data_IF_315848616249
#
_entry.id   IF_315848616249
#
_cell.length_a   1.000
_cell.length_b   1.000
_cell.length_c   1.000
_cell.angle_alpha   90.00
_cell.angle_beta   90.00
_cell.angle_gamma   90.00
#
_symmetry.space_group_name_H-M   'P 1'
#
loop_
_entity.id
_entity.type
_entity.pdbx_description
1 polymer ?
#
# COMPACT_ATOMS: atom_id res chain seq x y z
N UNK A 1 -28.61 -18.56 8.96
CA UNK A 1 -28.71 -18.72 7.55
C UNK A 1 -27.19 -18.81 7.01
N UNK A 2 -26.91 -19.99 6.13
CA UNK A 2 -25.67 -20.01 5.58
C UNK A 2 -25.94 -19.21 4.39
N UNK A 3 -24.65 -18.38 4.44
CA UNK A 3 -24.41 -17.86 3.54
C UNK A 3 -23.06 -18.77 1.80
N UNK A 4 -23.36 -19.41 1.42
CA UNK A 4 -22.50 -20.11 0.15
C UNK A 4 -21.86 -18.75 -0.71
N UNK A 5 -20.60 -19.25 -0.87
CA UNK A 5 -19.62 -18.69 -2.09
C UNK A 5 -19.04 -17.10 -1.91
N UNK A 6 -18.14 -16.82 -2.36
CA UNK A 6 -17.23 -17.15 -3.82
C UNK A 6 -15.65 -17.16 -3.43
N UNK A 7 -15.31 -18.39 -3.79
CA UNK A 7 -13.91 -18.58 -3.85
C UNK A 7 -13.49 -18.82 -5.51
N UNK A 8 -13.03 -17.10 -5.73
CA UNK A 8 -12.73 -16.96 -7.13
C UNK A 8 -11.28 -16.10 -7.14
N UNK A 9 -10.16 -16.67 -6.35
CA UNK A 9 -9.16 -15.78 -6.15
C UNK A 9 -8.10 -16.12 -6.90
N UNK A 10 -8.00 -18.36 -6.90
CA UNK A 10 -6.90 -18.30 -7.94
C UNK A 10 -6.85 -18.40 -9.26
N UNK A 11 -7.57 -18.10 -10.07
CA UNK A 11 -8.39 -18.27 -11.49
C UNK A 11 -7.46 -16.83 -12.21
N UNK A 12 -7.29 -15.81 -11.63
CA UNK A 12 -6.12 -14.61 -12.65
C UNK A 12 -4.62 -15.06 -12.21
N UNK A 13 -4.91 -15.89 -11.54
CA UNK A 13 -3.17 -16.07 -11.82
C UNK A 13 -2.50 -16.72 -12.83
N UNK A 14 -3.35 -17.77 -13.73
CA UNK A 14 -2.79 -18.79 -14.59
C UNK A 14 -2.73 -18.09 -15.98
N UNK A 15 -3.63 -16.89 -16.23
CA UNK A 15 -3.54 -16.41 -17.93
C UNK A 15 -2.79 -15.66 -17.92
N UNK A 16 -2.07 -14.81 -17.23
CA UNK A 16 -0.87 -14.11 -17.85
C UNK A 16 0.76 -14.32 -18.38
N UNK A 17 0.29 -15.80 -17.97
CA UNK A 17 2.29 -16.81 -18.35
C UNK A 17 2.10 -17.27 -19.46
N UNK A 18 1.20 -17.16 -20.07
CA UNK A 18 0.83 -18.19 -21.34
C UNK A 18 1.01 -17.63 -22.64
N UNK A 19 1.02 -16.14 -23.13
CA UNK A 19 0.95 -15.64 -23.87
C UNK A 19 2.17 -14.62 -24.74
N UNK A 20 3.53 -15.58 -24.65
CA UNK A 20 4.77 -15.22 -24.88
C UNK A 20 5.12 -16.16 -25.95
N UNK A 21 4.17 -17.37 -26.72
CA UNK A 21 4.67 -17.76 -27.76
C UNK A 21 3.74 -17.41 -29.34
N UNK A 22 3.66 -16.68 -29.75
CA UNK A 22 2.90 -16.90 -31.09
C UNK A 22 3.58 -15.72 -32.21
N UNK A 23 4.68 -16.22 -33.06
CA UNK A 23 4.79 -15.50 -34.55
C UNK A 23 4.43 -14.60 -34.73
N UNK A 24 5.16 -13.51 -35.53
CA UNK A 24 4.83 -12.38 -36.28
C UNK A 24 5.96 -12.69 -37.56
N UNK A 25 5.58 -13.02 -38.41
CA UNK A 25 5.85 -12.81 -40.23
C UNK A 25 6.47 -11.40 -40.55
N UNK A 26 7.37 -12.03 -40.90
CA UNK A 26 8.82 -10.59 -41.14
C UNK A 26 8.05 -10.21 -43.22
N UNK A 27 7.38 -8.82 -42.66
CA UNK A 27 7.46 -8.27 -44.26
C UNK A 27 8.36 -6.99 -43.91
N UNK A 28 8.58 -6.60 -45.27
CA UNK A 28 9.79 -5.84 -45.71
C UNK A 28 9.66 -4.75 -45.71
N UNK A 29 9.98 -3.72 -44.77
CA UNK A 29 10.16 -2.53 -44.34
C UNK A 29 11.68 -1.79 -45.13
N UNK A 30 11.54 -1.23 -46.03
CA UNK A 30 12.55 0.12 -46.45
C UNK A 30 13.76 0.60 -45.36
N UNK A 31 15.00 -0.06 -45.55
CA UNK A 31 15.83 0.07 -45.02
C UNK A 31 16.31 1.85 -44.50
N UNK A 32 16.23 2.67 -43.85
CA UNK A 32 16.86 3.56 -43.03
C UNK A 32 17.84 3.25 -42.29
N UNK A 33 18.91 3.88 -42.23
CA UNK A 33 20.15 3.74 -41.70
C UNK A 33 20.28 4.21 -40.19
N UNK A 34 20.10 3.22 -39.41
CA UNK A 34 19.72 3.21 -37.77
C UNK A 34 20.89 3.34 -37.10
N UNK A 35 20.98 4.56 -36.12
CA UNK A 35 22.27 4.91 -35.28
C UNK A 35 22.90 3.67 -34.52
N UNK A 36 24.02 3.76 -34.00
CA UNK A 36 24.20 3.22 -32.49
C UNK A 36 23.62 3.44 -31.53
N UNK A 37 23.44 5.27 -31.11
CA UNK A 37 22.64 5.62 -30.31
C UNK A 37 21.47 5.32 -30.07
N UNK A 38 20.52 5.30 -31.13
CA UNK A 38 19.46 4.51 -30.92
C UNK A 38 18.87 3.15 -30.06
N UNK A 39 19.95 2.42 -30.22
CA UNK A 39 19.87 1.25 -29.43
C UNK A 39 20.39 1.47 -28.02
N UNK A 40 21.05 2.44 -27.97
CA UNK A 40 21.43 2.34 -26.21
C UNK A 40 20.29 3.40 -25.71
N UNK A 41 19.73 4.06 -26.10
CA UNK A 41 19.01 5.31 -26.00
C UNK A 41 17.63 4.49 -25.57
N UNK A 42 17.23 3.56 -26.39
CA UNK A 42 16.09 2.00 -26.05
C UNK A 42 15.88 1.11 -25.09
N UNK A 43 17.55 1.02 -25.21
CA UNK A 43 18.22 -0.17 -23.61
C UNK A 43 18.00 1.13 -22.36
N UNK A 44 18.17 1.92 -22.67
CA UNK A 44 18.37 3.06 -20.56
C UNK A 44 16.75 3.40 -20.55
N UNK A 45 15.88 3.32 -21.46
CA UNK A 45 14.39 3.81 -21.35
C UNK A 45 13.36 2.11 -21.18
N UNK A 46 14.55 1.29 -21.34
CA UNK A 46 13.88 0.16 -20.93
C UNK A 46 14.32 -0.09 -19.80
N UNK A 47 15.41 -0.09 -19.48
CA UNK A 47 15.83 -0.38 -17.98
C UNK A 47 15.72 0.24 -16.86
N UNK A 48 14.88 1.59 -17.26
CA UNK A 48 14.52 2.47 -16.39
C UNK A 48 12.98 2.26 -16.41
N UNK A 49 12.42 1.72 -16.95
CA UNK A 49 10.90 1.25 -17.12
C UNK A 49 11.10 -0.13 -16.05
N UNK A 50 11.85 -1.00 -16.30
CA UNK A 50 12.21 -2.04 -15.63
C UNK A 50 12.37 -1.80 -14.27
N UNK A 51 13.07 -0.66 -13.51
CA UNK A 51 13.32 -0.18 -12.43
C UNK A 51 11.57 0.31 -11.62
N UNK A 52 11.07 1.25 -12.76
CA UNK A 52 9.62 1.55 -12.10
C UNK A 52 8.40 0.75 -11.82
N UNK A 53 9.11 -0.31 -12.77
CA UNK A 53 7.42 -1.75 -12.79
C UNK A 53 7.82 -2.34 -11.35
N UNK A 54 9.31 -2.48 -10.75
CA UNK A 54 9.31 -2.95 -9.96
C UNK A 54 9.50 -2.47 -8.65
N UNK A 55 9.39 -1.09 -8.65
CA UNK A 55 9.33 -0.25 -7.51
C UNK A 55 7.62 -0.11 -7.56
N UNK A 56 6.63 -0.20 -8.42
CA UNK A 56 5.41 0.03 -8.12
C UNK A 56 4.72 -1.13 -7.79
N UNK A 57 5.63 -2.24 -7.96
CA UNK A 57 4.85 -3.64 -7.30
C UNK A 57 5.70 -3.84 -5.88
N UNK A 58 6.69 -3.29 -5.89
CA UNK A 58 6.86 -3.30 -4.34
C UNK A 58 5.69 -3.04 -3.20
N UNK A 59 5.59 -1.30 -3.67
CA UNK A 59 4.31 -0.60 -3.05
C UNK A 59 3.01 -0.70 -3.23
N UNK A 60 2.31 -1.62 -4.29
CA UNK A 60 1.65 -2.45 -4.24
C UNK A 60 1.51 -3.53 -2.70
N UNK A 61 2.33 -4.24 -3.10
CA UNK A 61 2.64 -5.70 -2.12
C UNK A 61 2.90 -5.19 -0.38
N UNK A 62 3.26 -3.52 -0.53
CA UNK A 62 2.81 -2.83 1.14
C UNK A 62 1.99 -2.14 1.19
N UNK A 63 1.12 -1.97 0.28
CA UNK A 63 -0.74 -1.35 0.13
C UNK A 63 -1.45 -2.55 0.55
N UNK A 64 -1.20 -3.51 0.35
CA UNK A 64 -1.71 -4.71 0.54
C UNK A 64 -1.57 -5.27 1.82
N UNK A 65 -0.36 -5.26 2.29
CA UNK A 65 0.09 -5.28 4.03
C UNK A 65 -0.59 -4.50 4.59
N UNK A 66 -0.14 -3.42 4.24
CA UNK A 66 -1.03 -2.31 5.10
C UNK A 66 -2.70 -2.18 4.85
N UNK A 67 -3.24 -3.05 4.30
CA UNK A 67 -4.95 -2.95 3.76
C UNK A 67 -4.95 -4.69 5.15
N UNK A 68 -4.33 -5.24 5.11
CA UNK A 68 -4.42 -6.78 6.25
C UNK A 68 -4.19 -6.46 7.58
N UNK A 69 -3.59 -5.28 7.87
CA UNK A 69 -3.33 -4.72 9.00
C UNK A 69 -4.22 -3.78 9.69
N UNK A 70 -5.15 -3.20 8.78
CA UNK A 70 -6.31 -2.44 9.12
C UNK A 70 -7.41 -2.92 9.03
N UNK A 71 -7.82 -4.04 8.28
CA UNK A 71 -8.92 -5.49 9.00
C UNK A 71 -8.35 -5.85 9.79
N UNK A 72 -7.49 -6.15 10.64
CA UNK A 72 -7.42 -6.68 11.72
C UNK A 72 -7.33 -5.89 12.95
N UNK A 73 -7.09 -4.31 12.92
CA UNK A 73 -7.69 -3.37 13.91
C UNK A 73 -9.04 -3.10 13.47
N UNK A 74 -9.48 -3.57 12.21
CA UNK A 74 -11.36 -3.14 12.27
C UNK A 74 -12.24 -4.18 12.96
N UNK A 75 -11.64 -5.56 12.76
CA UNK A 75 -12.09 -6.81 13.66
C UNK A 75 -11.48 -6.42 14.79
N UNK A 76 -10.85 -5.97 15.60
CA UNK A 76 -10.49 -5.88 16.96
C UNK A 76 -11.14 -4.31 17.32
N UNK A 77 -11.58 -3.45 17.14
CA UNK A 77 -12.62 -2.27 17.16
C UNK A 77 -14.09 -2.88 16.88
N UNK A 78 -14.40 -3.73 15.82
CA UNK A 78 -15.52 -4.59 15.80
C UNK A 78 -16.28 -5.43 17.03
N UNK A 79 -15.03 -6.05 17.29
CA UNK A 79 -15.21 -6.90 18.92
C UNK A 79 -15.42 -5.92 20.01
N UNK A 80 -14.77 -5.31 20.00
CA UNK A 80 -14.81 -4.49 21.36
C UNK A 80 -16.16 -3.81 21.32
N UNK A 81 -16.73 -3.28 20.41
CA UNK A 81 -18.04 -2.45 19.92
C UNK A 81 -19.12 -3.74 20.62
N UNK A 82 -18.98 -4.87 20.33
CA UNK A 82 -19.85 -5.72 20.86
C UNK A 82 -19.74 -6.08 22.09
N UNK A 83 -18.86 -6.14 22.93
CA UNK A 83 -19.13 -6.43 23.93
C UNK A 83 -18.87 -4.90 24.84
N UNK A 84 -19.05 -3.74 24.43
CA UNK A 84 -19.08 -2.67 25.01
C UNK A 84 -20.73 -3.09 24.96
N UNK A 85 -21.62 -2.60 24.47
CA UNK A 85 -22.91 -2.60 23.26
C UNK A 85 -23.60 -3.99 24.25
N UNK A 86 -22.76 -5.11 24.99
CA UNK A 86 -23.47 -6.44 25.46
C UNK A 86 -22.77 -5.43 27.33
N UNK A 87 -22.17 -4.98 27.43
CA UNK A 87 -22.23 -4.74 28.81
C UNK A 87 -23.14 -3.02 29.41
N UNK A 88 -23.51 -2.75 28.00
CA UNK A 88 -24.11 -1.39 28.21
C UNK A 88 -25.40 -1.99 28.12
N UNK A 89 -26.02 -3.26 27.46
CA UNK A 89 -27.29 -3.88 28.21
C UNK A 89 -27.51 -4.24 29.27
N UNK A 90 -26.47 -5.05 29.55
CA UNK A 90 -26.17 -5.43 31.58
C UNK A 90 -26.45 -4.06 32.50
N UNK A 91 -25.84 -3.29 32.37
CA UNK A 91 -26.17 -2.22 32.93
C UNK A 91 -27.23 -1.35 33.22
N UNK A 92 -27.91 -1.33 31.84
CA UNK A 92 -29.04 -0.73 31.73
C UNK A 92 -30.22 -1.69 32.35
N UNK A 93 -30.35 -2.85 32.12
CA UNK A 93 -31.14 -3.64 32.83
C UNK A 93 -30.78 -3.57 34.47
N UNK A 94 -29.70 -3.62 34.97
CA UNK A 94 -29.47 -3.73 36.62
C UNK A 94 -29.88 -2.50 37.02
N UNK A 95 -29.47 -1.30 36.24
CA UNK A 95 -30.06 0.33 36.74
C UNK A 95 -32.28 0.12 37.13
N UNK A 96 -32.48 -0.47 35.37
CA UNK A 96 -34.10 -0.92 35.62
C UNK A 96 -34.31 -1.68 36.57
N UNK A 97 -33.31 -2.69 37.40
CA UNK A 97 -33.79 -3.49 38.29
C UNK A 97 -33.98 -2.95 39.54
N UNK A 98 -32.59 -2.36 39.80
CA UNK A 98 -32.62 -1.59 41.17
C UNK A 98 -33.68 -0.13 41.31
N UNK A 99 -34.47 0.32 40.04
CA UNK A 99 -34.86 1.33 39.91
C UNK A 99 -36.59 0.62 40.26
N UNK A 100 -36.91 -0.94 39.99
CA UNK A 100 -37.82 -1.19 40.55
C UNK A 100 -37.91 -1.73 42.29
N UNK A 101 -36.55 -1.58 42.59
CA UNK A 101 -36.25 -2.60 44.04
C UNK A 101 -37.00 -1.17 45.11
N UNK A 102 -36.13 0.10 44.38
CA UNK A 102 -36.62 1.09 45.08
C UNK A 102 -37.70 1.78 45.32
N UNK A 103 -38.67 1.27 44.50
CA UNK A 103 -40.20 1.68 44.18
C UNK A 103 -40.73 0.98 45.30
N UNK A 104 -40.33 -0.64 45.49
CA UNK A 104 -41.28 -1.74 46.77
C UNK A 104 -40.71 -1.04 47.82
N UNK A 105 -39.41 -0.66 48.21
CA UNK A 105 -39.01 -0.29 49.68
C UNK A 105 -39.31 0.57 49.70
N UNK A 106 -39.62 2.03 48.64
CA UNK A 106 -40.41 3.08 49.38
C UNK A 106 -42.08 2.42 49.75
N UNK A 107 -42.67 2.01 48.83
CA UNK A 107 -44.14 1.35 49.02
C UNK A 107 -44.36 0.35 50.44
N UNK A 108 -42.65 -0.42 51.02
CA UNK A 108 -42.76 -0.53 52.21
C UNK A 108 -42.82 -0.38 53.20
N UNK A 109 -41.90 1.29 53.48
CA UNK A 109 -41.52 1.68 54.11
C UNK A 109 -43.03 2.53 54.84
N UNK A 110 -43.69 3.25 53.38
CA UNK A 110 -45.17 3.93 53.68
C UNK A 110 -45.93 2.89 54.47
N UNK A 111 -45.66 1.56 53.87
CA UNK A 111 -46.91 0.92 54.62
C UNK A 111 -46.73 0.56 56.16
N UNK A 112 -44.71 0.32 56.25
CA UNK A 112 -44.41 0.53 58.16
C UNK A 112 -44.85 1.90 58.66
N UNK A 113 -44.42 2.56 58.41
CA UNK A 113 -44.81 4.31 58.74
C UNK A 113 -46.06 4.46 58.96
N UNK A 114 -47.51 3.99 58.17
CA UNK A 114 -48.47 4.07 58.37
C UNK A 114 -48.80 3.16 59.51
N UNK A 115 -48.31 2.36 59.96
CA UNK A 115 -48.51 0.88 60.80
C UNK A 115 -47.97 1.41 62.23
N UNK A 116 -47.08 2.00 62.14
CA UNK A 116 -46.37 2.86 63.41
C UNK A 116 -47.09 3.89 64.24
N UNK A 117 -48.14 4.57 62.67
CA UNK A 117 -48.77 5.48 63.12
C UNK A 117 -49.72 5.38 63.94
N UNK A 118 -50.43 4.32 63.70
CA UNK A 118 -51.38 3.38 63.95
C UNK A 118 -50.81 2.80 65.49
N UNK A 119 -50.29 2.50 65.73
CA UNK A 119 -49.66 1.90 66.77
C UNK A 119 -49.39 2.48 67.72
N UNK A 120 -49.00 4.13 67.57
CA UNK A 120 -48.35 5.14 68.96
C UNK A 120 -50.01 6.09 68.68
N UNK A 121 -50.62 5.70 67.87
CA UNK A 121 -52.03 6.19 68.17
C UNK A 121 -52.82 5.69 69.25
N UNK A 122 -52.60 4.39 69.32
CA UNK A 122 -53.22 2.87 70.12
C UNK A 122 -52.57 3.26 71.60
N UNK A 123 -51.17 3.34 71.58
CA UNK A 123 -50.43 3.89 72.59
C UNK A 123 -51.12 4.89 73.77
N UNK A 124 -51.31 5.87 73.19
CA UNK A 124 -51.72 6.80 73.46
C UNK A 124 -52.66 7.27 73.91
N UNK A 125 -54.36 6.88 73.43
CA UNK A 125 -55.58 5.96 74.09
C UNK A 125 -55.07 5.45 75.12
N UNK A 126 -54.27 4.44 75.12
CA UNK A 126 -54.27 3.34 76.00
C UNK A 126 -54.30 3.96 77.52
N UNK A 127 -52.80 4.92 77.34
CA UNK A 127 -51.66 6.16 78.36
C UNK A 127 -53.01 7.14 78.82
N UNK A 128 -53.97 7.49 78.25
CA UNK A 128 -54.72 8.14 78.49
C UNK A 128 -55.80 7.45 79.50
N UNK A 129 -56.11 6.63 78.96
CA UNK A 129 -57.07 5.56 79.58
C UNK A 129 -56.58 5.06 80.77
N UNK A 130 -55.49 5.13 81.28
CA UNK A 130 -54.95 4.59 82.39
C UNK A 130 -54.87 5.81 83.46
N UNK A 131 -53.84 7.02 82.78
CA UNK A 131 -54.26 8.01 83.26
C UNK A 131 -55.30 8.70 84.43
N UNK A 132 -56.71 9.12 82.85
CA UNK A 132 -57.84 9.41 83.45
C UNK A 132 -58.42 8.17 84.84
N UNK A 133 -57.90 7.18 84.92
CA UNK A 133 -58.41 5.91 85.73
C UNK A 133 -57.62 6.29 86.79
N UNK A 134 -56.43 6.71 87.06
CA UNK A 134 -55.79 6.80 88.15
C UNK A 134 -56.18 7.60 89.09
N UNK A 135 -56.83 8.50 89.17
CA UNK A 135 -56.98 10.03 89.03
C UNK A 135 -58.91 9.70 90.00
N UNK A 136 -59.19 8.13 90.16
CA UNK A 136 -60.22 7.49 90.83
C UNK A 136 -59.81 7.13 91.87
N UNK A 137 -60.19 8.08 93.22
CA UNK A 137 -59.32 7.40 94.83
C UNK A 137 -59.61 5.89 94.83
N UNK A 138 -58.46 4.93 94.47
CA UNK A 138 -58.39 3.63 94.21
C UNK A 138 -59.13 3.21 95.52
N UNK A 139 -58.72 4.11 97.20
CA UNK A 139 -59.29 3.72 97.81
C UNK A 139 -60.94 3.04 98.78
N UNK A 140 -61.69 4.16 97.23
CA UNK A 140 -62.96 3.78 97.10
C UNK A 140 -63.60 2.50 96.40
N UNK A 141 -62.65 1.99 95.88
CA UNK A 141 -62.54 0.73 95.31
C UNK A 141 -62.13 -0.49 96.04
N UNK A 142 -60.99 -0.41 96.26
CA UNK A 142 -60.21 -1.06 97.48
C UNK A 142 -60.65 -2.08 98.69
N UNK A 143 -61.65 -0.67 99.33
CA UNK A 143 -62.57 -0.92 100.49
C UNK A 143 -64.20 -1.39 100.27
N UNK A 144 -64.34 -1.89 98.99
CA UNK A 144 -65.51 -2.57 98.20
C UNK A 144 -65.60 -3.69 98.46
N UNK A 145 -65.91 -4.67 99.08
CA UNK A 145 -65.54 -6.11 98.79
C UNK A 145 -65.56 -7.18 97.45
N UNK A 146 -64.68 -8.17 97.34
CA UNK A 146 -64.24 -9.03 96.45
C UNK A 146 -63.74 -9.33 95.51
N UNK A 147 -63.29 -7.72 95.31
CA UNK A 147 -63.08 -7.95 93.73
C UNK A 147 -61.56 -7.51 93.47
N UNK A 148 -60.63 -7.34 94.82
CA UNK A 148 -58.94 -6.93 94.29
C UNK A 148 -58.57 -7.49 93.43
N UNK A 149 -58.68 -9.10 93.27
CA UNK A 149 -57.82 -9.45 92.47
C UNK A 149 -58.36 -9.01 90.97
N UNK A 150 -59.70 -8.84 90.49
CA UNK A 150 -60.03 -8.34 89.13
C UNK A 150 -58.97 -7.08 89.32
N UNK A 151 -59.19 -6.50 90.17
CA UNK A 151 -58.38 -4.68 89.88
C UNK A 151 -56.87 -4.90 89.44
N UNK A 152 -56.29 -6.03 90.43
CA UNK A 152 -54.80 -6.27 90.42
C UNK A 152 -54.65 -7.10 89.04
N UNK A 153 -55.41 -7.60 88.76
CA UNK A 153 -55.46 -8.31 87.21
C UNK A 153 -55.65 -7.42 86.27
N UNK A 154 -56.70 -6.30 86.09
CA UNK A 154 -56.78 -5.63 84.67
C UNK A 154 -55.59 -4.87 84.87
N UNK A 155 -55.15 -3.97 86.45
CA UNK A 155 -54.00 -3.41 86.23
C UNK A 155 -52.50 -3.94 85.26
N UNK A 156 -52.33 -5.30 85.92
CA UNK A 156 -51.17 -6.31 85.36
C UNK A 156 -51.19 -6.48 83.86
N UNK A 157 -53.09 -6.49 83.17
CA UNK A 157 -53.06 -6.93 81.95
C UNK A 157 -52.77 -5.65 81.19
N UNK A 158 -53.00 -4.04 81.80
CA UNK A 158 -52.50 -3.37 80.87
C UNK A 158 -51.21 -2.57 80.83
N UNK A 159 -50.67 -3.38 81.94
CA UNK A 159 -49.40 -2.83 81.89
C UNK A 159 -48.47 -3.89 81.11
N UNK A 160 -49.01 -5.31 80.92
CA UNK A 160 -48.44 -6.03 79.79
C UNK A 160 -48.42 -5.76 78.40
N UNK A 161 -50.03 -5.16 78.34
CA UNK A 161 -50.17 -4.87 76.69
C UNK A 161 -49.35 -3.27 76.08
N UNK A 162 -48.66 -2.54 77.27
CA UNK A 162 -48.73 -1.77 77.04
C UNK A 162 -46.99 -1.65 76.76
N UNK A 163 -46.37 -2.71 77.29
CA UNK A 163 -45.18 -3.20 77.24
C UNK A 163 -45.09 -4.09 75.93
N UNK A 164 -46.15 -4.99 75.19
CA UNK A 164 -45.94 -5.47 74.19
C UNK A 164 -46.12 -4.41 73.07
N UNK A 165 -46.96 -3.42 73.05
CA UNK A 165 -47.32 -2.39 71.62
C UNK A 165 -46.01 -1.50 71.99
N UNK A 166 -45.34 -1.43 73.45
CA UNK A 166 -44.23 -0.57 73.28
C UNK A 166 -43.16 -1.41 72.41
N UNK A 167 -42.79 -2.95 72.40
CA UNK A 167 -42.25 -3.48 71.98
C UNK A 167 -42.53 -3.48 70.34
N UNK A 168 -43.97 -3.98 69.43
CA UNK A 168 -44.49 -3.44 68.27
C UNK A 168 -43.80 -2.47 68.11
N UNK A 169 -43.95 -1.52 68.38
CA UNK A 169 -43.53 -0.05 68.14
C UNK A 169 -42.07 0.20 68.05
N UNK A 170 -41.37 -0.31 68.38
CA UNK A 170 -39.85 -0.24 68.55
C UNK A 170 -39.21 -0.94 67.59
N UNK A 171 -39.90 -2.10 67.34
CA UNK A 171 -39.64 -3.24 66.00
C UNK A 171 -40.06 -3.05 64.81
N UNK A 172 -41.26 -2.00 64.74
CA UNK A 172 -41.20 -0.87 62.78
C UNK A 172 -40.98 0.08 62.90
N UNK A 173 -40.00 0.60 64.31
CA UNK A 173 -39.39 1.55 63.89
C UNK A 173 -37.87 1.14 63.65
N UNK A 174 -36.74 -0.02 64.22
CA UNK A 174 -35.90 -1.00 63.35
C UNK A 174 -36.12 -1.59 62.42
N UNK A 175 -37.66 -1.90 61.56
CA UNK A 175 -37.80 -2.31 60.36
C UNK A 175 -37.92 -0.76 59.48
N UNK A 176 -38.74 0.19 59.44
CA UNK A 176 -38.22 1.33 58.96
C UNK A 176 -36.86 1.68 58.88
N UNK A 177 -36.05 1.91 59.66
CA UNK A 177 -34.22 2.23 59.83
C UNK A 177 -33.50 0.92 58.86
N UNK A 178 -34.21 0.09 58.71
CA UNK A 178 -33.16 -0.84 58.23
C UNK A 178 -33.85 -0.36 56.13
N UNK A 179 -35.30 -0.95 56.08
CA UNK A 179 -35.56 -0.01 54.67
C UNK A 179 -35.01 1.21 54.62
N UNK A 180 -34.92 2.33 55.27
CA UNK A 180 -33.84 3.37 55.38
C UNK A 180 -32.21 3.11 54.10
N UNK A 181 -31.66 2.34 55.42
CA UNK A 181 -30.25 1.78 55.10
C UNK A 181 -30.28 1.19 53.50
N UNK A 182 -31.44 0.15 53.37
CA UNK A 182 -31.35 -0.53 51.86
C UNK A 182 -31.69 0.11 50.53
N UNK A 183 -32.42 1.23 50.92
CA UNK A 183 -32.67 2.26 49.85
C UNK A 183 -31.43 3.41 49.26
N UNK A 184 -30.76 3.54 50.33
CA UNK A 184 -29.76 4.73 50.68
C UNK A 184 -28.49 3.13 49.54
N UNK A 185 -28.49 2.59 50.18
CA UNK A 185 -27.15 1.26 49.63
C UNK A 185 -27.81 1.12 48.13
N UNK A 186 -29.18 0.96 47.58
CA UNK A 186 -29.35 1.03 46.44
C UNK A 186 -29.05 2.58 46.01
N UNK A 187 -29.59 3.08 45.86
CA UNK A 187 -29.66 4.78 45.05
C UNK A 187 -27.82 4.78 45.10
N UNK A 188 -27.37 4.26 46.12
CA UNK A 188 -25.57 4.78 45.37
C UNK A 188 -25.25 3.99 44.68
N UNK A 189 -25.60 2.50 44.96
CA UNK A 189 -24.98 1.61 44.11
C UNK A 189 -25.63 2.07 42.29
N UNK A 190 -27.19 2.39 42.63
CA UNK A 190 -27.45 2.55 41.22
C UNK A 190 -26.48 4.40 40.86
N UNK A 191 -26.61 5.32 41.13
CA UNK A 191 -25.90 6.02 40.68
C UNK A 191 -24.53 5.76 40.13
N UNK A 192 -23.96 4.59 40.93
CA UNK A 192 -22.51 3.87 40.90
C UNK A 192 -22.74 3.70 39.13
N UNK A 193 -23.53 2.86 38.72
CA UNK A 193 -24.30 2.00 37.55
C UNK A 193 -24.42 3.20 36.41
N UNK A 194 -25.18 4.24 37.14
CA UNK A 194 -25.05 5.39 35.90
C UNK A 194 -24.00 6.10 35.26
N UNK A 195 -22.81 6.14 36.07
CA UNK A 195 -21.79 6.45 35.80
C UNK A 195 -20.98 5.80 34.69
N UNK A 196 -21.08 4.23 34.89
CA UNK A 196 -20.60 3.27 34.43
C UNK A 196 -21.24 2.80 32.83
N UNK A 197 -22.20 3.15 32.88
CA UNK A 197 -23.03 3.56 31.73
C UNK A 197 -22.92 4.65 30.53
N UNK A 198 -22.78 5.68 31.12
CA UNK A 198 -22.12 7.16 30.81
C UNK A 198 -20.94 7.13 30.08
N UNK A 199 -20.29 5.88 30.85
CA UNK A 199 -18.40 5.87 30.12
C UNK A 199 -18.36 4.94 28.96
N UNK A 200 -19.54 3.62 29.29
CA UNK A 200 -19.32 2.77 28.28
C UNK A 200 -20.22 2.98 26.95
N UNK A 201 -20.78 4.44 27.16
CA UNK A 201 -22.09 4.53 25.66
C UNK A 201 -20.68 5.75 25.19
N UNK A 202 -19.60 6.47 26.30
CA UNK A 202 -19.07 7.47 25.46
C UNK A 202 -17.85 6.02 24.40
N UNK A 203 -17.64 4.64 25.44
CA UNK A 203 -16.60 3.79 24.55
C UNK A 203 -17.16 3.37 23.35
N UNK A 204 -18.80 3.01 23.21
CA UNK A 204 -19.54 3.10 22.37
C UNK A 204 -19.13 3.53 20.70
N UNK A 205 -19.67 5.06 21.14
CA UNK A 205 -19.38 5.86 20.70
C UNK A 205 -17.83 5.55 19.58
N UNK A 206 -16.66 5.92 20.39
CA UNK A 206 -15.56 5.99 20.17
C UNK A 206 -14.90 4.73 19.38
N UNK A 207 -15.79 3.64 19.56
CA UNK A 207 -15.49 2.29 18.61
C UNK A 207 -16.00 2.49 17.37
N UNK A 208 -17.74 3.22 17.34
CA UNK A 208 -18.49 3.43 16.30
C UNK A 208 -16.89 4.06 15.32
N UNK A 209 -16.89 5.38 15.23
CA UNK A 209 -15.54 6.65 14.98
C UNK A 209 -14.95 5.65 14.34
N UNK A 210 -14.09 5.11 15.12
CA UNK A 210 -12.42 4.24 15.30
C UNK A 210 -13.20 3.25 13.33
N UNK A 211 -14.35 2.43 13.56
CA UNK A 211 -14.49 1.45 12.59
C UNK A 211 -14.85 1.96 11.34
N UNK A 212 -15.66 3.16 11.47
CA UNK A 212 -16.11 3.90 10.62
C UNK A 212 -14.98 4.69 9.35
N UNK A 213 -13.64 4.89 10.15
CA UNK A 213 -12.24 5.71 10.18
C UNK A 213 -11.60 4.75 9.14
N UNK A 214 -11.55 3.52 9.88
CA UNK A 214 -10.66 2.26 9.28
C UNK A 214 -11.36 1.98 7.99
N UNK A 215 -12.41 1.40 8.28
CA UNK A 215 -12.92 1.21 6.62
C UNK A 215 -13.03 2.59 5.29
N UNK A 216 -12.93 3.91 5.97
CA UNK A 216 -12.64 4.80 5.24
C UNK A 216 -11.20 4.75 4.66
N UNK A 217 -10.71 4.19 5.56
CA UNK A 217 -8.72 3.65 5.27
C UNK A 217 -8.84 2.58 4.67
N UNK A 218 -9.40 1.64 4.66
CA UNK A 218 -9.70 0.46 3.82
C UNK A 218 -10.03 1.08 2.04
N UNK A 219 -10.86 1.40 2.26
CA UNK A 219 -11.31 1.69 0.70
C UNK A 219 -10.49 2.40 -0.21
N UNK A 220 -9.81 3.95 0.68
CA UNK A 220 -8.61 4.73 0.17
C UNK A 220 -7.56 3.78 -0.02
N UNK A 221 -7.47 3.06 0.53
CA UNK A 221 -6.23 2.25 0.29
C UNK A 221 -6.33 0.87 -1.04
N UNK A 222 -7.69 0.06 -1.21
CA UNK A 222 -7.89 0.05 -2.55
C UNK A 222 -7.87 0.75 -3.76
N UNK A 223 -8.44 1.84 -3.62
CA UNK A 223 -8.31 2.78 -4.57
C UNK A 223 -7.22 2.76 -5.60
N UNK A 224 -6.20 3.21 -4.43
CA UNK A 224 -4.56 3.41 -4.66
C UNK A 224 -4.23 2.36 -5.40
N UNK A 225 -4.52 0.54 -4.77
CA UNK A 225 -3.85 -0.51 -5.58
C UNK A 225 -3.97 -0.42 -6.54
N UNK A 226 -6.06 -0.18 -6.73
CA UNK A 226 -6.12 -0.44 -7.97
C UNK A 226 -5.59 0.76 -9.35
N UNK A 227 -5.17 1.82 -9.03
CA UNK A 227 -4.00 2.52 -9.41
C UNK A 227 -3.03 2.09 -9.48
N UNK A 228 -2.05 1.71 -8.81
CA UNK A 228 -1.04 0.72 -8.90
C UNK A 228 -1.07 -0.09 -9.91
N UNK A 229 -1.88 -1.01 -9.70
CA UNK A 229 -2.61 -2.52 -11.19
C UNK A 229 -2.75 -1.52 -12.56
N UNK A 230 -3.42 -0.57 -12.59
CA UNK A 230 -3.18 -0.08 -14.14
C UNK A 230 -1.97 0.54 -14.56
N UNK A 231 -1.32 1.29 -13.36
CA UNK A 231 0.22 1.61 -14.30
C UNK A 231 0.78 0.41 -14.08
N UNK A 232 0.91 -0.35 -13.20
CA UNK A 232 2.16 -1.96 -13.48
C UNK A 232 1.76 -2.29 -15.32
N UNK A 233 0.17 -2.08 -15.73
CA UNK A 233 -0.49 -2.78 -16.99
C UNK A 233 0.16 -1.67 -18.18
N UNK A 234 0.12 -0.62 -17.69
CA UNK A 234 0.55 0.21 -18.97
C UNK A 234 2.27 0.59 -18.93
N UNK A 235 2.98 0.18 -17.92
CA UNK A 235 4.71 0.13 -17.79
C UNK A 235 4.84 -1.53 -18.06
N UNK A 236 3.74 -2.42 -18.27
CA UNK A 236 4.35 -3.61 -19.33
C UNK A 236 4.19 -3.55 -20.30
N UNK A 237 2.88 -2.91 -20.97
CA UNK A 237 2.80 -2.52 -22.61
C UNK A 237 3.82 -1.96 -23.13
N UNK A 238 4.44 -0.91 -22.47
CA UNK A 238 5.09 0.14 -23.10
C UNK A 238 6.62 -0.96 -22.85
N UNK A 239 6.85 -1.46 -21.88
CA UNK A 239 8.35 -2.47 -22.27
C UNK A 239 7.92 -3.11 -23.13
N UNK A 240 7.03 -4.26 -23.08
CA UNK A 240 6.86 -4.79 -24.69
C UNK A 240 6.95 -3.92 -26.01
N UNK A 241 6.52 -2.69 -25.96
CA UNK A 241 6.65 -1.78 -27.14
C UNK A 241 8.44 -1.22 -27.06
N UNK A 242 9.10 -0.87 -26.16
CA UNK A 242 10.53 -0.60 -26.27
C UNK A 242 10.82 -2.07 -26.93
N UNK A 243 10.48 -3.43 -26.68
CA UNK A 243 11.08 -4.65 -26.67
C UNK A 243 11.13 -5.00 -28.22
N UNK A 244 9.87 -4.44 -28.32
CA UNK A 244 9.66 -4.91 -30.14
C UNK A 244 10.52 -3.77 -30.94
N UNK A 245 10.91 -2.54 -30.71
CA UNK A 245 11.80 -1.68 -31.34
C UNK A 245 13.18 -1.76 -31.22
N UNK A 246 13.63 -2.52 -29.87
CA UNK A 246 15.00 -3.03 -29.57
C UNK A 246 15.13 -4.29 -30.50
N UNK A 247 14.43 -5.17 -30.71
CA UNK A 247 14.75 -6.28 -31.77
C UNK A 247 15.02 -5.67 -33.60
N UNK A 248 13.36 -4.79 -33.57
CA UNK A 248 13.68 -4.31 -34.77
C UNK A 248 15.25 -3.66 -35.21
N UNK A 249 15.70 -2.88 -34.43
CA UNK A 249 16.80 -2.23 -34.43
C UNK A 249 17.80 -3.77 -34.80
N UNK A 250 18.05 -4.12 -34.07
CA UNK A 250 18.89 -5.37 -33.72
C UNK A 250 18.53 -6.06 -35.13
N UNK A 251 17.43 -6.61 -35.74
CA UNK A 251 17.05 -6.71 -36.99
C UNK A 251 17.97 -6.50 -38.08
N UNK A 252 17.91 -4.95 -38.21
CA UNK A 252 17.77 -3.73 -38.88
C UNK A 252 19.53 -3.92 -39.24
N UNK A 253 19.98 -3.81 -38.31
CA UNK A 253 21.65 -3.46 -37.90
C UNK A 253 22.63 -5.38 -38.56
N UNK A 254 21.51 -6.07 -37.93
CA UNK A 254 22.20 -7.46 -38.54
C UNK A 254 22.10 -7.59 -40.12
N UNK A 255 20.80 -6.97 -40.81
CA UNK A 255 21.01 -6.85 -42.05
C UNK A 255 21.62 -6.04 -42.71
N UNK A 256 21.78 -4.75 -42.47
CA UNK A 256 22.81 -3.85 -42.86
C UNK A 256 24.59 -4.34 -42.85
N UNK A 257 24.85 -5.26 -41.75
CA UNK A 257 25.89 -5.81 -41.79
C UNK A 257 25.95 -7.17 -42.93
N UNK A 258 25.19 -7.72 -43.15
CA UNK A 258 24.89 -9.06 -44.07
C UNK A 258 24.95 -8.49 -45.52
N UNK A 259 24.37 -7.40 -45.66
CA UNK A 259 24.56 -6.45 -47.14
C UNK A 259 26.00 -6.70 -48.07
N UNK A 260 26.17 -7.45 -48.74
CA UNK A 260 27.11 -7.52 -49.22
C UNK A 260 27.85 -6.49 -50.58
N UNK A 261 26.76 -5.29 -50.77
CA UNK A 261 26.92 -4.36 -51.56
C UNK A 261 28.63 -3.31 -51.39
N UNK A 262 29.26 -3.50 -52.10
CA UNK A 262 30.57 -2.73 -51.85
C UNK A 262 30.21 -2.02 -53.36
N UNK A 263 31.58 -0.95 -52.94
CA UNK A 263 31.91 -0.05 -54.09
C UNK A 263 31.68 -0.53 -55.68
N UNK A 264 31.07 -0.19 -56.49
CA UNK A 264 31.20 -0.85 -57.60
C UNK A 264 30.33 -2.17 -58.29
N UNK A 265 29.09 -2.43 -57.09
CA UNK A 265 28.36 -3.48 -57.00
C UNK A 265 26.92 -3.00 -57.81
N UNK A 266 26.46 -1.88 -57.60
CA UNK A 266 25.01 -1.90 -58.00
C UNK A 266 25.19 -0.79 -58.96
N UNK A 267 24.85 -0.35 -60.23
CA UNK A 267 24.87 0.71 -61.29
C UNK A 267 24.04 1.97 -60.53
N UNK A 268 25.09 2.89 -60.75
CA UNK A 268 24.53 4.33 -60.22
C UNK A 268 23.72 4.83 -61.14
N UNK A 269 22.87 4.49 -60.64
CA UNK A 269 21.19 5.17 -61.30
C UNK A 269 20.75 6.53 -61.26
N UNK A 270 21.02 7.45 -61.94
CA UNK A 270 20.33 8.85 -61.56
C UNK A 270 18.97 9.18 -61.20
N UNK A 271 18.23 8.20 -61.38
CA UNK A 271 17.02 7.67 -61.56
C UNK A 271 16.43 8.30 -60.03
N UNK A 272 17.08 7.94 -58.47
CA UNK A 272 16.63 8.02 -57.40
C UNK A 272 16.75 9.46 -57.36
N UNK A 273 17.46 10.51 -57.98
CA UNK A 273 17.88 11.63 -57.53
C UNK A 273 16.54 12.11 -58.20
N UNK A 274 16.67 12.07 -59.48
CA UNK A 274 15.19 12.55 -60.34
C UNK A 274 14.03 12.08 -59.99
N UNK A 275 13.81 11.58 -58.34
CA UNK A 275 11.76 11.57 -58.69
C UNK A 275 11.70 12.80 -57.90
N UNK A 276 10.28 13.15 -58.11
CA UNK A 276 9.70 14.05 -57.96
C UNK A 276 9.30 14.16 -56.49
N UNK A 277 9.35 15.09 -54.99
CA UNK A 277 9.02 15.22 -53.85
C UNK A 277 7.76 14.51 -54.10
N UNK A 278 7.33 13.86 -52.68
CA UNK A 278 5.98 13.31 -52.44
C UNK A 278 5.10 14.68 -52.79
N UNK A 279 4.04 14.66 -53.52
CA UNK A 279 3.05 15.61 -54.23
C UNK A 279 1.96 16.00 -52.99
N UNK A 280 2.04 16.50 -52.33
CA UNK A 280 1.26 16.94 -50.61
C UNK A 280 2.20 18.21 -50.43
N UNK A 281 1.62 18.95 -49.92
CA UNK A 281 2.16 20.09 -49.89
C UNK A 281 3.41 20.33 -48.87
N UNK A 282 4.04 20.18 -48.35
CA UNK A 282 4.72 19.81 -47.32
C UNK A 282 6.54 20.63 -47.95
N UNK A 283 7.37 21.14 -46.99
CA UNK A 283 8.89 21.19 -47.20
C UNK A 283 9.64 19.59 -46.78
N UNK A 284 10.25 19.26 -48.25
CA UNK A 284 10.76 17.84 -48.04
C UNK A 284 12.61 18.41 -48.32
N UNK A 285 13.01 17.73 -47.38
CA UNK A 285 14.80 17.45 -47.47
C UNK A 285 15.28 16.37 -48.25
N UNK A 286 16.07 16.10 -49.15
CA UNK A 286 16.49 15.44 -49.52
C UNK A 286 17.85 15.21 -49.54
N UNK A 287 18.57 14.19 -48.72
CA UNK A 287 20.02 13.83 -48.78
C UNK A 287 20.44 12.64 -49.48
N UNK A 288 21.70 13.21 -50.64
CA UNK A 288 21.79 12.17 -50.87
C UNK A 288 23.34 11.98 -50.35
N UNK A 289 24.07 10.75 -50.39
CA UNK A 289 25.58 11.10 -50.50
C UNK A 289 26.36 9.99 -51.78
N UNK A 290 27.21 10.22 -52.53
CA UNK A 290 28.15 9.65 -53.46
C UNK A 290 29.12 9.02 -52.64
N UNK A 291 28.95 7.25 -52.42
CA UNK A 291 29.95 6.61 -51.50
C UNK A 291 29.23 5.50 -50.84
N UNK A 292 29.68 4.44 -51.30
CA UNK A 292 29.23 3.27 -50.43
C UNK A 292 30.96 2.83 -50.27
N UNK A 293 30.47 2.68 -48.60
CA UNK A 293 32.14 2.60 -48.09
C UNK A 293 32.42 0.97 -48.68
N UNK A 294 33.67 1.03 -49.06
CA UNK A 294 34.05 -0.68 -50.13
C UNK A 294 34.40 -1.34 -49.05
N UNK A 295 34.50 -0.74 -47.58
CA UNK A 295 34.65 -1.99 -46.55
C UNK A 295 35.95 -2.61 -46.06
N UNK A 296 37.21 -2.10 -47.15
CA UNK A 296 38.35 -2.60 -47.46
C UNK A 296 39.11 -0.86 -47.00
N UNK A 297 39.72 -1.66 -46.03
CA UNK A 297 40.81 -0.58 -45.43
C UNK A 297 41.67 -1.17 -44.05
N UNK A 298 42.89 -0.15 -43.89
CA UNK A 298 43.79 -0.23 -43.10
C UNK A 298 43.62 0.44 -41.64
N UNK A 299 43.03 -0.26 -40.47
CA UNK A 299 43.66 0.24 -39.60
C UNK A 299 44.04 0.55 -38.74
N UNK A 300 44.49 1.86 -38.49
CA UNK A 300 46.10 1.85 -38.41
C UNK A 300 46.52 1.76 -36.88
N UNK A 301 45.75 1.71 -35.64
CA UNK A 301 46.00 1.22 -34.35
C UNK A 301 46.17 -1.02 -34.99
N UNK A 302 45.76 -1.26 -35.45
CA UNK A 302 45.47 -2.48 -35.81
C UNK A 302 46.77 -2.84 -36.45
N UNK A 303 47.05 -1.86 -37.41
CA UNK A 303 48.59 -2.10 -38.19
C UNK A 303 49.46 -2.31 -37.11
N UNK A 304 49.41 -1.26 -35.77
CA UNK A 304 50.97 -1.27 -34.96
C UNK A 304 50.69 -2.77 -34.57
N UNK A 305 49.24 -3.18 -33.66
CA UNK A 305 49.37 -4.07 -33.10
C UNK A 305 49.53 -5.45 -33.80
N UNK A 306 48.97 -5.33 -35.27
CA UNK A 306 50.25 -6.71 -36.20
C UNK A 306 51.25 -6.43 -35.98
N UNK A 307 52.07 -5.46 -36.21
CA UNK A 307 53.46 -4.96 -36.52
C UNK A 307 54.32 -5.59 -34.94
N UNK A 308 53.64 -5.39 -33.79
CA UNK A 308 53.96 -5.79 -32.27
C UNK A 308 53.95 -6.66 -32.67
N UNK A 309 52.87 -7.69 -32.95
CA UNK A 309 52.79 -9.29 -32.70
C UNK A 309 53.80 -10.01 -34.28
N UNK A 310 54.69 -8.75 -34.90
CA UNK A 310 55.82 -9.55 -35.64
C UNK A 310 55.39 -10.16 -37.08
N UNK A 311 54.24 -9.56 -37.23
CA UNK A 311 54.05 -9.38 -38.95
C UNK A 311 54.40 -8.81 -39.64
N UNK A 312 55.05 -8.90 -41.16
CA UNK A 312 55.83 -7.82 -42.13
C UNK A 312 54.67 -7.04 -42.85
N UNK A 313 54.94 -6.40 -43.25
CA UNK A 313 54.43 -5.15 -43.65
C UNK A 313 53.42 -6.06 -45.31
N UNK A 314 53.85 -6.73 -45.68
CA UNK A 314 53.03 -7.60 -46.52
C UNK A 314 51.88 -8.55 -45.64
N UNK A 315 52.10 -9.10 -44.84
CA UNK A 315 51.16 -9.51 -43.93
C UNK A 315 50.14 -9.29 -43.83
N UNK A 316 50.65 -7.82 -43.15
CA UNK A 316 49.36 -6.70 -42.41
C UNK A 316 48.73 -6.26 -43.81
N UNK A 317 49.18 -5.44 -44.72
CA UNK A 317 48.45 -5.24 -45.68
C UNK A 317 47.45 -6.13 -46.51
N UNK A 318 48.20 -7.44 -46.76
CA UNK A 318 47.07 -8.45 -46.89
C UNK A 318 45.92 -8.85 -46.01
N UNK A 319 45.74 -8.56 -44.93
CA UNK A 319 45.22 -8.51 -43.96
C UNK A 319 43.97 -7.39 -43.60
N UNK A 320 44.41 -6.34 -44.43
CA UNK A 320 43.27 -5.39 -44.42
C UNK A 320 42.63 -5.33 -45.81
N UNK A 321 43.40 -5.61 -46.85
CA UNK A 321 43.29 -5.79 -48.14
C UNK A 321 43.63 -7.19 -48.94
N UNK A 322 41.88 -8.23 -49.01
CA UNK A 322 42.02 -9.33 -49.75
C UNK A 322 41.53 -9.09 -50.80
N UNK A 323 42.12 -10.12 -51.63
CA UNK A 323 42.18 -9.94 -53.23
C UNK A 323 43.09 -8.98 -53.78
N UNK A 324 43.78 -8.20 -53.22
CA UNK A 324 44.57 -7.35 -53.97
C UNK A 324 46.23 -7.70 -54.33
N UNK A 325 46.99 -7.60 -54.97
CA UNK A 325 48.03 -7.56 -55.45
C UNK A 325 49.08 -6.20 -55.21
N UNK A 326 49.68 -6.47 -54.31
CA UNK A 326 50.33 -5.28 -53.69
C UNK A 326 51.88 -5.33 -54.83
N UNK A 327 51.96 -3.81 -55.15
CA UNK A 327 53.35 -3.85 -56.26
C UNK A 327 54.72 -3.66 -55.48
N UNK A 328 55.42 -4.43 -55.06
CA UNK A 328 57.16 -4.40 -54.36
C UNK A 328 56.95 -5.30 -53.11
N UNK A 329 55.88 -5.85 -53.22
CA UNK A 329 55.40 -6.97 -51.61
C UNK A 329 55.36 -8.60 -52.84
N UNK A 330 54.02 -8.37 -53.34
CA UNK A 330 53.89 -9.63 -53.91
C UNK A 330 54.96 -9.82 -55.04
N UNK A 331 55.08 -11.01 -55.72
CA UNK A 331 56.04 -11.62 -57.06
C UNK A 331 55.58 -11.44 -57.91
N UNK A 332 53.96 -11.45 -58.19
CA UNK A 332 53.20 -11.24 -59.54
C UNK A 332 52.93 -9.96 -59.52
N UNK A 333 53.06 -9.10 -59.07
CA UNK A 333 53.08 -7.72 -59.22
C UNK A 333 53.43 -6.96 -60.40
N UNK A 334 52.77 -6.31 -61.27
CA UNK A 334 53.38 -5.31 -62.11
C UNK A 334 54.24 -4.28 -61.80
N UNK A 335 54.53 -3.31 -62.04
CA UNK A 335 56.14 -2.67 -61.94
C UNK A 335 54.79 -0.54 -62.23
N UNK A 336 54.43 -0.33 -61.02
CA UNK A 336 53.59 0.27 -61.30
C UNK A 336 54.83 2.14 -60.92
N UNK A 337 54.72 2.85 -62.18
CA UNK A 337 55.63 3.84 -62.17
C UNK A 337 54.89 5.13 -60.45
N UNK A 338 55.83 4.95 -59.98
CA UNK A 338 55.45 6.47 -59.13
C UNK A 338 55.97 7.46 -59.50
N UNK A 339 54.83 8.46 -59.43
CA UNK A 339 55.53 9.95 -59.70
C UNK A 339 56.90 10.54 -58.95
N UNK A 340 57.50 10.86 -59.94
CA UNK A 340 58.76 11.60 -59.28
C UNK A 340 59.05 12.72 -58.33
N UNK A 341 57.90 13.83 -58.73
CA UNK A 341 57.46 14.98 -58.06
C UNK A 341 55.85 14.99 -57.99
N UNK A 342 55.48 15.78 -56.70
CA UNK A 342 53.54 16.21 -56.72
C UNK A 342 53.91 17.43 -56.61
N UNK A 343 53.29 18.49 -57.33
CA UNK A 343 52.89 20.04 -57.03
C UNK A 343 52.23 19.85 -56.19
N UNK A 344 52.83 20.48 -54.56
CA UNK A 344 52.06 21.13 -53.31
C UNK A 344 51.46 22.43 -53.82
N UNK A 345 50.18 22.66 -53.50
CA UNK A 345 49.57 24.46 -53.26
C UNK A 345 50.73 24.96 -52.43
N UNK A 346 51.17 26.23 -52.55
CA UNK A 346 52.27 26.99 -51.44
C UNK A 346 53.43 26.50 -51.51
N UNK A 347 53.56 25.37 -52.08
CA UNK A 347 55.21 24.81 -51.91
C UNK A 347 56.13 24.14 -53.14
N UNK A 348 54.74 24.47 -54.31
CA UNK A 348 55.65 24.07 -55.21
C UNK A 348 55.27 22.56 -56.00
N UNK A 349 56.49 22.31 -57.27
CA UNK A 349 56.77 20.93 -56.86
C UNK A 349 57.73 20.20 -55.85
N UNK A 350 57.57 19.15 -55.34
CA UNK A 350 58.16 18.46 -53.96
C UNK A 350 58.34 16.90 -54.57
N UNK A 351 59.72 16.61 -54.18
CA UNK A 351 59.61 15.20 -54.32
C UNK A 351 58.35 14.14 -53.82
N UNK A 352 57.99 13.31 -54.55
CA UNK A 352 56.79 12.62 -53.95
C UNK A 352 57.15 11.45 -52.64
N UNK A 353 58.22 10.97 -52.41
CA UNK A 353 58.47 10.36 -51.38
C UNK A 353 58.90 11.04 -50.33
N UNK A 354 58.94 12.38 -50.36
CA UNK A 354 59.25 13.41 -49.51
C UNK A 354 57.72 14.01 -48.98
N UNK A 355 56.83 14.49 -50.08
CA UNK A 355 55.32 14.18 -49.65
C UNK A 355 54.71 13.13 -48.77
N UNK A 356 55.07 12.06 -49.14
CA UNK A 356 54.65 11.29 -48.39
C UNK A 356 54.89 11.28 -47.08
N UNK A 357 56.08 11.58 -46.72
CA UNK A 357 56.63 11.59 -45.31
C UNK A 357 56.11 12.28 -44.21
N UNK A 358 55.65 13.27 -44.90
CA UNK A 358 55.25 14.68 -44.51
C UNK A 358 53.53 14.35 -44.09
N UNK A 359 53.39 13.44 -44.58
CA UNK A 359 51.93 12.92 -44.38
C UNK A 359 51.32 11.79 -42.77
N UNK A 360 51.78 12.60 -42.05
CA UNK A 360 52.19 12.40 -40.43
C UNK A 360 50.92 11.76 -39.73
N UNK A 361 50.50 10.44 -40.29
CA UNK A 361 49.16 9.95 -39.41
C UNK A 361 49.53 9.29 -38.59
N UNK A 362 50.56 8.65 -38.68
CA UNK A 362 51.40 7.70 -37.59
C UNK A 362 52.58 8.11 -37.11
N UNK A 363 52.88 7.90 -35.76
CA UNK A 363 53.78 8.29 -34.82
C UNK A 363 55.19 7.52 -35.62
N UNK A 364 55.84 8.18 -35.54
CA UNK A 364 57.43 8.03 -35.75
C UNK A 364 57.94 6.41 -35.03
N UNK A 365 57.72 6.41 -34.20
CA UNK A 365 58.40 5.56 -32.56
C UNK A 365 57.47 4.45 -33.04
N UNK A 366 56.44 3.92 -33.85
CA UNK A 366 55.82 3.14 -34.58
C UNK A 366 56.65 1.83 -34.80
N UNK A 367 56.41 0.49 -35.10
CA UNK A 367 57.19 -0.28 -35.40
C UNK A 367 57.19 -0.15 -36.91
N UNK A 368 58.46 -0.70 -37.70
CA UNK A 368 58.64 0.18 -38.81
C UNK A 368 57.77 -0.68 -40.09
N UNK A 369 57.28 -1.93 -40.09
CA UNK A 369 56.09 -2.61 -40.51
C UNK A 369 54.79 -2.29 -40.57
N UNK A 370 54.32 -1.62 -39.65
CA UNK A 370 52.99 -0.72 -39.75
C UNK A 370 53.25 0.61 -40.55
N UNK A 371 54.56 1.24 -40.40
CA UNK A 371 55.02 3.04 -41.00
C UNK A 371 55.12 2.81 -42.87
N UNK A 372 55.55 1.16 -42.41
CA UNK A 372 55.41 0.96 -44.44
C UNK A 372 54.38 0.55 -44.69
N UNK A 373 53.23 0.07 -44.02
CA UNK A 373 52.09 -0.62 -44.46
C UNK A 373 50.80 0.46 -44.65
N UNK A 374 51.43 1.49 -44.09
CA UNK A 374 50.54 3.05 -44.50
C UNK A 374 51.31 3.58 -45.40
#
# INVERSE_FOLDING_TARGET
>A
MRSKNSNTLPRILSIILTILLLGVSLDGSIFQGVSADELDQTRQEKEQKEKELTEQQKQLEAKKAEEGTLAGQYQSYAGQLEQAEKLLEEKIAAIAARQAELKKLEQEMQMRETELAAKQALIEQRIRSLYKKSYTPSIVTFFSNDKLSSLAEDYTYRTVILKEDKKTAIGLGEMILAIGKEREENETLKASLEKEKETLDLDVQKAKEQIAASQAQIAANRNTQLQLVQQLVGLQGALASLTQKEQEILAAKAAAAAAQNTVGNNEQTWLSISTPAPGNSGNYFSFWTYGYPHRVGMNQYGAYGRALAGQTTGEILHAYYNAVTVTGIDPDAGSFEEPTEIKVDGYGWISFPDYLKGIGEMPSSWPKEALKAQ
#
